data_IF_203965094834
#
_entry.id   IF_203965094834
#
_cell.length_a   1.000
_cell.length_b   1.000
_cell.length_c   1.000
_cell.angle_alpha   90.00
_cell.angle_beta   90.00
_cell.angle_gamma   90.00
#
_symmetry.space_group_name_H-M   'P 1'
#
loop_
_entity.id
_entity.type
_entity.pdbx_description
1 polymer ?
#
# COMPACT_ATOMS: atom_id res chain seq x y z
N UNK A 1 -7.12 -15.15 29.44
CA UNK A 1 -5.64 -14.46 28.72
C UNK A 1 -6.27 -14.03 27.29
N UNK A 2 -6.70 -13.37 27.36
CA UNK A 2 -7.56 -12.74 25.82
C UNK A 2 -8.13 -11.44 25.69
N UNK A 3 -7.18 -10.72 26.49
CA UNK A 3 -7.98 -8.83 26.11
C UNK A 3 -6.59 -8.41 25.84
N UNK A 4 -5.49 -8.64 25.39
CA UNK A 4 -3.95 -7.81 24.85
C UNK A 4 -4.37 -7.98 23.31
N UNK A 5 -5.29 -8.60 22.93
CA UNK A 5 -4.90 -8.81 21.12
C UNK A 5 -5.63 -8.30 20.14
N UNK A 6 -6.43 -7.63 20.89
CA UNK A 6 -7.63 -6.48 19.57
C UNK A 6 -6.75 -4.90 19.75
N UNK A 7 -5.67 -4.65 20.32
CA UNK A 7 -5.36 -3.12 20.34
C UNK A 7 -4.37 -3.16 19.08
N UNK A 8 -4.03 -3.98 18.10
CA UNK A 8 -2.61 -3.62 17.67
C UNK A 8 -3.40 -3.26 16.22
N UNK A 9 -4.29 -3.30 15.76
CA UNK A 9 -4.72 -3.14 14.23
C UNK A 9 -5.89 -2.41 13.89
N UNK A 10 -6.63 -1.74 15.15
CA UNK A 10 -7.85 -1.14 14.85
C UNK A 10 -7.29 0.17 14.22
N UNK A 11 -7.07 0.19 12.71
CA UNK A 11 -6.58 1.35 12.37
C UNK A 11 -8.33 2.29 12.42
N UNK A 12 -8.74 3.15 12.76
CA UNK A 12 -10.11 3.80 12.83
C UNK A 12 -10.54 4.25 11.48
N UNK A 13 -11.80 4.01 11.58
CA UNK A 13 -12.26 3.85 9.77
C UNK A 13 -11.54 6.22 9.59
N UNK A 14 -12.08 6.56 10.71
CA UNK A 14 -10.93 8.25 10.11
C UNK A 14 -9.49 7.96 9.89
N UNK A 15 -8.73 7.13 9.95
CA UNK A 15 -7.26 7.29 10.08
C UNK A 15 -6.84 6.49 8.91
N UNK A 16 -8.02 5.99 7.87
CA UNK A 16 -8.04 5.27 6.64
C UNK A 16 -7.38 5.86 5.68
N UNK A 17 -8.31 7.43 5.21
CA UNK A 17 -7.62 8.30 4.40
C UNK A 17 -6.06 9.03 4.65
N UNK A 18 -5.64 9.09 5.54
CA UNK A 18 -4.16 9.48 5.87
C UNK A 18 -3.36 7.75 5.47
N UNK A 19 -3.40 7.05 5.77
CA UNK A 19 -3.10 5.51 5.57
C UNK A 19 -3.17 5.53 4.10
N UNK A 20 -3.96 5.59 3.10
CA UNK A 20 -3.90 5.81 1.60
C UNK A 20 -2.97 6.83 1.10
N UNK A 21 -2.72 8.05 1.79
CA UNK A 21 -2.25 9.36 1.31
C UNK A 21 -1.24 8.61 1.53
N UNK A 22 -0.46 8.38 2.66
CA UNK A 22 0.68 7.50 3.22
C UNK A 22 1.69 6.36 2.01
N UNK A 23 1.16 5.55 1.87
CA UNK A 23 1.17 4.70 0.46
C UNK A 23 1.12 5.06 -1.12
N UNK A 24 0.28 6.44 -1.15
CA UNK A 24 0.83 7.51 -2.04
C UNK A 24 2.74 8.02 -2.26
N UNK A 25 2.16 8.31 -0.79
CA UNK A 25 3.61 9.29 -0.63
C UNK A 25 4.67 8.32 -0.64
N UNK A 26 4.39 7.30 -0.35
CA UNK A 26 5.88 5.87 -0.05
C UNK A 26 6.01 5.96 -1.52
N UNK A 27 5.10 5.35 -2.49
CA UNK A 27 5.03 5.39 -3.39
C UNK A 27 5.41 6.54 -4.59
N UNK A 28 5.64 7.36 -4.40
CA UNK A 28 6.14 8.76 -5.02
C UNK A 28 7.34 8.53 -4.43
N UNK A 29 7.73 8.46 -3.20
CA UNK A 29 9.31 8.27 -3.07
C UNK A 29 9.94 7.40 -3.81
N UNK A 30 9.65 5.94 -3.69
CA UNK A 30 10.11 4.79 -4.06
C UNK A 30 10.89 5.66 -5.64
N UNK A 31 9.45 6.20 -6.62
CA UNK A 31 9.71 6.38 -8.43
C UNK A 31 10.62 7.14 -8.41
N UNK A 32 10.77 7.84 -7.57
CA UNK A 32 12.19 9.03 -7.41
C UNK A 32 13.81 8.52 -7.04
N UNK A 33 13.70 7.37 -6.84
CA UNK A 33 14.84 6.54 -6.57
C UNK A 33 15.64 5.78 -7.70
N UNK A 34 16.67 6.04 -7.94
CA UNK A 34 17.77 5.47 -8.94
C UNK A 34 18.62 4.64 -8.71
N UNK A 35 18.92 3.98 -7.94
CA UNK A 35 19.84 3.31 -6.83
C UNK A 35 19.42 2.04 -6.17
N UNK A 36 19.59 1.04 -6.58
CA UNK A 36 19.96 -0.27 -5.41
C UNK A 36 20.26 -0.28 -4.03
N UNK A 37 20.20 -0.10 -3.20
CA UNK A 37 20.84 0.07 -1.97
C UNK A 37 20.15 -0.86 -0.96
N UNK A 38 20.62 -1.11 -0.37
CA UNK A 38 19.60 -2.11 1.01
C UNK A 38 18.62 -0.92 1.82
N UNK A 39 18.49 0.46 1.92
CA UNK A 39 17.38 1.15 2.41
C UNK A 39 16.61 1.34 1.20
N UNK A 40 17.11 1.21 -0.13
CA UNK A 40 15.85 0.84 -1.53
C UNK A 40 15.13 -0.13 -1.33
N UNK A 41 15.48 -1.34 -0.95
CA UNK A 41 15.13 -2.43 -0.83
C UNK A 41 14.01 -2.88 0.69
N UNK A 42 14.72 -2.25 1.71
CA UNK A 42 13.77 -2.14 2.71
C UNK A 42 12.58 -1.15 2.60
N UNK A 43 12.37 0.15 2.08
CA UNK A 43 11.74 0.97 1.77
C UNK A 43 10.33 0.09 0.90
N UNK A 44 11.08 -0.55 -0.14
CA UNK A 44 10.25 -1.40 -1.13
C UNK A 44 8.78 -2.41 -0.38
N UNK A 45 9.37 -3.11 1.21
CA UNK A 45 9.33 -3.93 1.85
C UNK A 45 8.18 -3.50 2.68
N UNK A 46 8.39 -2.16 3.01
CA UNK A 46 7.52 -1.15 4.06
C UNK A 46 6.90 -1.03 3.36
N UNK A 47 6.17 -0.23 1.94
CA UNK A 47 5.68 -0.04 1.27
C UNK A 47 4.79 -1.10 0.47
N UNK A 48 5.32 -2.54 0.55
CA UNK A 48 4.01 -3.27 0.71
C UNK A 48 3.70 -3.78 1.77
N UNK A 49 4.32 -3.49 3.00
CA UNK A 49 3.73 -3.91 4.33
C UNK A 49 2.13 -2.91 4.42
N UNK A 50 2.34 -1.49 4.00
CA UNK A 50 1.55 -0.32 4.20
C UNK A 50 0.70 -0.55 3.46
N UNK A 51 0.62 -0.86 1.56
CA UNK A 51 -0.23 -1.53 1.28
C UNK A 51 -1.16 -2.66 1.07
N UNK A 52 -0.51 -3.62 1.98
CA UNK A 52 -1.42 -4.61 2.73
C UNK A 52 -2.35 -4.11 4.06
N UNK A 53 -1.80 -3.29 4.61
CA UNK A 53 -2.69 -2.88 6.09
C UNK A 53 -3.46 -2.18 5.56
N UNK A 54 -3.42 -1.16 4.55
CA UNK A 54 -4.60 -0.60 3.50
C UNK A 54 -5.64 -1.32 2.91
N UNK A 55 -5.54 -2.34 2.48
CA UNK A 55 -5.99 -3.47 2.10
C UNK A 55 -7.60 -3.84 3.17
N UNK A 56 -6.60 -4.84 4.20
CA UNK A 56 -7.63 -5.26 5.38
C UNK A 56 -7.76 -4.26 6.01
N UNK A 57 -7.76 -3.11 6.24
CA UNK A 57 -8.83 -1.97 6.74
C UNK A 57 -9.81 -1.32 5.60
N UNK A 58 -9.70 -0.85 4.14
CA UNK A 58 -10.69 -1.13 3.43
C UNK A 58 -11.64 -2.16 3.48
N UNK A 59 -11.40 -3.40 3.49
CA UNK A 59 -11.58 -4.58 3.64
C UNK A 59 -12.61 -4.15 4.79
N UNK A 60 -11.97 -4.06 5.77
CA UNK A 60 -12.51 -3.86 7.55
C UNK A 60 -13.65 -2.87 7.70
N UNK A 61 -13.30 -1.78 6.96
CA UNK A 61 -14.70 -0.09 6.69
C UNK A 61 -15.75 -0.95 5.85
N UNK A 62 -15.42 -2.29 4.98
CA UNK A 62 -16.67 -2.16 4.02
C UNK A 62 -16.75 -1.14 2.74
N UNK A 63 -15.54 -1.22 2.25
CA UNK A 63 -15.06 -0.47 0.79
C UNK A 63 -15.32 -1.45 0.00
N UNK A 64 -16.04 -1.02 -1.16
CA UNK A 64 -16.57 -1.96 -2.34
C UNK A 64 -15.01 -2.92 -2.81
N UNK A 65 -15.11 -4.55 -2.73
CA UNK A 65 -14.54 -5.08 -2.74
C UNK A 65 -12.91 -4.94 -3.97
N UNK A 66 -13.09 -4.23 -5.02
CA UNK A 66 -12.38 -4.20 -5.77
C UNK A 66 -11.27 -3.53 -5.17
N UNK A 67 -11.07 -2.42 -4.15
CA UNK A 67 -9.98 -1.51 -3.65
C UNK A 67 -9.47 -2.05 -2.91
N UNK A 68 -9.89 -3.05 -1.56
CA UNK A 68 -8.83 -3.85 -1.17
C UNK A 68 -8.22 -5.43 -1.87
N UNK A 69 -9.10 -5.89 -3.08
CA UNK A 69 -8.20 -6.70 -3.39
C UNK A 69 -7.56 -5.61 -4.26
N UNK A 70 -7.00 -5.02 -4.83
CA UNK A 70 -6.26 -4.00 -5.64
C UNK A 70 -5.07 -3.89 -4.71
N UNK A 71 -5.55 -3.46 -3.88
CA UNK A 71 -4.14 -2.78 -2.71
C UNK A 71 -3.45 -3.92 -1.77
N UNK A 72 -4.11 -5.50 -2.65
CA UNK A 72 -3.60 -6.62 -1.54
C UNK A 72 -2.77 -7.29 -2.70
N UNK A 73 -2.94 -6.68 -4.41
CA UNK A 73 -2.20 -7.71 -5.16
C UNK A 73 -0.98 -6.28 -5.74
N UNK A 74 -0.96 -4.79 -5.43
CA UNK A 74 0.10 -4.54 -5.39
C UNK A 74 1.21 -4.45 -4.09
N UNK A 75 0.45 -5.13 -2.83
CA UNK A 75 1.17 -5.32 -1.68
C UNK A 75 1.43 -7.10 -1.99
N UNK A 76 1.49 -7.60 -2.91
CA UNK A 76 2.01 -8.95 -3.20
C UNK A 76 3.43 -8.33 -4.64
N UNK A 77 2.82 -7.92 -5.48
CA UNK A 77 3.66 -7.51 -6.15
C UNK A 77 5.28 -6.60 -6.13
N UNK A 78 4.72 -5.81 -4.62
CA UNK A 78 5.93 -4.99 -4.42
C UNK A 78 6.83 -6.42 -3.81
N UNK A 79 6.35 -6.85 -3.18
CA UNK A 79 7.56 -8.10 -2.64
C UNK A 79 7.83 -9.23 -3.73
N UNK A 80 7.53 -9.21 -4.52
CA UNK A 80 8.23 -9.88 -6.01
C UNK A 80 8.98 -8.93 -6.48
N UNK A 81 8.67 -7.23 -6.35
CA UNK A 81 9.79 -6.78 -7.13
C UNK A 81 10.87 -6.18 -5.87
N UNK A 82 11.17 -6.34 -4.65
CA UNK A 82 12.19 -6.48 -3.73
C UNK A 82 13.13 -7.77 -4.02
N UNK A 83 12.31 -8.87 -4.25
CA UNK A 83 13.18 -10.32 -4.67
C UNK A 83 13.67 -10.09 -6.43
N UNK A 84 13.19 -9.36 -6.91
CA UNK A 84 13.63 -9.36 -8.28
C UNK A 84 14.92 -8.48 -7.92
N UNK A 85 15.20 -7.46 -7.63
CA UNK A 85 16.25 -6.78 -7.11
C UNK A 85 17.04 -7.45 -6.41
N UNK A 86 17.12 -8.26 -5.42
CA UNK A 86 17.94 -9.29 -4.99
C UNK A 86 18.98 -10.37 -5.77
N UNK A 87 18.14 -10.96 -6.75
CA UNK A 87 18.45 -11.62 -7.92
C UNK A 87 18.95 -11.05 -9.12
N UNK A 88 18.79 -9.89 -9.14
CA UNK A 88 19.64 -8.93 -10.53
C UNK A 88 21.14 -8.51 -10.37
N UNK A 89 21.81 -9.93 -10.82
CA UNK A 89 23.09 -9.91 -11.11
C UNK A 89 23.56 -8.70 -11.96
N UNK A 90 23.25 -8.32 -13.21
CA UNK A 90 23.61 -7.13 -14.20
C UNK A 90 22.60 -6.00 -14.48
N UNK A 91 23.29 -5.06 -14.92
CA UNK A 91 22.54 -3.96 -15.11
C UNK A 91 21.36 -4.18 -16.00
N UNK A 92 21.05 -4.81 -16.90
CA UNK A 92 19.84 -5.10 -17.41
C UNK A 92 18.97 -5.57 -17.05
N UNK A 93 19.56 -6.76 -15.87
CA UNK A 93 18.41 -7.34 -15.12
C UNK A 93 18.08 -5.74 -13.89
N UNK A 94 18.59 -5.59 -13.39
CA UNK A 94 18.61 -4.05 -12.76
C UNK A 94 18.06 -2.85 -13.70
N UNK A 95 18.08 -2.83 -14.64
CA UNK A 95 16.99 -1.45 -15.23
C UNK A 95 15.17 -2.19 -15.47
N UNK A 96 15.14 -3.75 -15.78
CA UNK A 96 14.04 -3.93 -15.75
C UNK A 96 13.41 -4.17 -14.67
N UNK A 97 14.23 -4.33 -13.35
CA UNK A 97 13.60 -4.18 -12.45
C UNK A 97 13.07 -3.25 -11.69
N UNK A 98 13.74 -2.22 -12.33
CA UNK A 98 13.35 -0.80 -12.24
C UNK A 98 12.08 -0.32 -12.59
N UNK A 99 12.40 -0.84 -13.84
CA UNK A 99 10.86 -0.08 -15.02
C UNK A 99 9.49 -0.94 -14.60
N UNK A 100 9.59 -2.41 -13.78
CA UNK A 100 8.86 -3.57 -13.49
C UNK A 100 8.32 -1.91 -11.77
N UNK A 101 9.20 -1.77 -11.24
CA UNK A 101 8.92 -1.35 -10.34
C UNK A 101 8.02 -0.05 -10.41
N UNK A 102 8.04 0.61 -11.54
CA UNK A 102 7.57 1.74 -11.83
C UNK A 102 6.69 1.82 -12.14
N UNK A 103 5.83 0.72 -12.88
CA UNK A 103 4.78 0.38 -13.36
C UNK A 103 3.60 0.08 -12.26
N UNK A 104 4.37 -0.87 -11.00
CA UNK A 104 3.75 -0.90 -10.01
C UNK A 104 3.47 0.58 -9.16
N UNK A 105 4.66 1.18 -9.25
CA UNK A 105 3.96 2.66 -8.46
C UNK A 105 3.43 3.84 -8.55
N UNK A 106 3.56 3.56 -10.06
CA UNK A 106 2.49 4.58 -11.11
C UNK A 106 0.43 4.10 -10.53
N UNK A 107 0.55 2.50 -10.65
CA UNK A 107 -0.90 2.38 -10.52
C UNK A 107 -1.06 2.60 -8.83
N UNK A 108 0.02 2.44 -7.84
CA UNK A 108 -0.23 2.87 -6.05
C UNK A 108 -0.47 4.31 -6.24
N UNK A 109 0.05 5.03 -7.24
CA UNK A 109 0.04 6.72 -7.21
C UNK A 109 -1.46 7.17 -7.74
N UNK A 110 -1.74 6.31 -8.38
CA UNK A 110 -3.03 6.53 -9.08
C UNK A 110 -4.31 6.44 -8.55
N UNK A 111 -4.44 5.20 -7.67
CA UNK A 111 -5.56 4.42 -7.23
C UNK A 111 -5.52 4.60 -5.76
N UNK A 112 -4.55 5.24 -5.15
CA UNK A 112 -4.49 5.66 -3.52
C UNK A 112 -5.48 6.44 -3.08
N UNK A 113 -5.35 7.75 -3.69
CA UNK A 113 -6.35 8.86 -3.70
C UNK A 113 -7.66 8.47 -3.71
N UNK A 114 -8.01 7.38 -4.69
CA UNK A 114 -9.73 6.61 -4.76
C UNK A 114 -9.69 6.00 -4.18
N UNK A 115 -8.88 5.46 -3.08
CA UNK A 115 -8.94 4.39 -1.23
C UNK A 115 -9.58 5.62 -0.28
N UNK A 116 -8.64 6.75 -0.44
CA UNK A 116 -8.67 7.79 0.27
C UNK A 116 -10.38 8.06 0.86
N UNK A 117 -10.86 8.83 -0.74
CA UNK A 117 -12.15 8.92 -0.95
C UNK A 117 -12.94 7.69 -0.92
N UNK A 118 -12.85 6.72 -1.10
CA UNK A 118 -13.60 5.52 -0.62
C UNK A 118 -14.07 5.29 0.41
N UNK A 119 -12.90 5.45 1.55
CA UNK A 119 -12.82 5.63 3.03
C UNK A 119 -13.35 6.95 3.55
N UNK A 120 -13.62 7.58 2.91
CA UNK A 120 -13.99 8.89 3.88
C UNK A 120 -15.90 9.10 3.51
N UNK A 121 -15.96 8.36 2.28
CA UNK A 121 -17.21 8.02 1.77
C UNK A 121 -18.29 7.13 3.22
N UNK A 122 -17.18 6.11 2.96
CA UNK A 122 -17.95 4.88 4.07
C UNK A 122 -17.91 5.21 5.58
N UNK A 123 -17.21 6.48 6.49
CA UNK A 123 -17.02 7.19 7.60
C UNK A 123 -18.29 7.83 7.55
N UNK A 124 -18.29 8.29 6.16
CA UNK A 124 -19.36 9.87 6.14
C UNK A 124 -20.78 8.51 6.33
N UNK A 125 -21.54 7.73 5.41
CA UNK A 125 -22.49 6.97 5.75
C UNK A 125 -22.35 6.28 7.13
N UNK A 126 -21.70 5.91 7.68
CA UNK A 126 -21.78 5.30 9.29
C UNK A 126 -22.18 6.22 10.29
N UNK A 127 -21.73 7.56 10.13
CA UNK A 127 -21.81 8.40 10.83
C UNK A 127 -23.10 9.17 10.71
N UNK A 128 -23.71 9.30 9.57
CA UNK A 128 -25.12 9.35 9.44
C UNK A 128 -26.42 8.20 10.03
N UNK A 129 -25.90 7.01 9.74
CA UNK A 129 -26.53 5.93 10.07
C UNK A 129 -26.61 5.74 11.54
N UNK A 130 -25.58 6.40 12.31
CA UNK A 130 -25.35 6.13 13.79
C UNK A 130 -26.23 7.77 14.37
N UNK A 131 -26.98 8.66 13.48
CA UNK A 131 -27.71 9.25 14.33
C UNK A 131 -29.12 9.43 14.05
#
# INVERSE_FOLDING_TARGET
MLTCLALMLNVSLAELPSLATEVEAEARTLTAQTEITPAFLTEIVEFSGDAERLSVALRAAGVEQDLPCIFHGIAEDARERAAEFQSADDQAERDAAFMNLRVLLDDAILIAPMAASAAADRAAEQAVAQR
#
